data_IF_448341943318
#
_entry.id   IF_448341943318
#
_cell.length_a   1.000
_cell.length_b   1.000
_cell.length_c   1.000
_cell.angle_alpha   90.00
_cell.angle_beta   90.00
_cell.angle_gamma   90.00
#
_symmetry.space_group_name_H-M   'P 1'
#
loop_
_entity.id
_entity.type
_entity.pdbx_description
1 polymer ?
#
# COMPACT_ATOMS: atom_id res chain seq x y z
N UNK A 1 -22.19 13.64 35.94
CA UNK A 1 -22.11 13.52 34.33
C UNK A 1 -21.21 12.32 33.98
N UNK A 2 -20.43 11.87 34.69
CA UNK A 2 -19.26 10.78 33.94
C UNK A 2 -19.41 9.49 33.65
N UNK A 3 -20.89 8.95 33.14
CA UNK A 3 -21.61 7.92 32.84
C UNK A 3 -21.52 7.72 31.66
N UNK A 4 -21.76 8.67 30.51
CA UNK A 4 -21.87 8.73 28.95
C UNK A 4 -20.78 9.13 28.49
N UNK A 5 -19.76 9.86 28.92
CA UNK A 5 -18.06 9.91 28.53
C UNK A 5 -17.63 8.64 28.38
N UNK A 6 -17.57 7.64 29.73
CA UNK A 6 -16.86 6.90 30.04
C UNK A 6 -17.33 5.32 29.02
N UNK A 7 -19.24 5.79 28.92
CA UNK A 7 -19.56 4.35 28.12
C UNK A 7 -19.15 4.77 26.90
N UNK A 8 -19.20 5.77 26.16
CA UNK A 8 -18.56 5.91 24.74
C UNK A 8 -17.04 5.74 24.39
N UNK A 9 -16.56 5.79 25.43
CA UNK A 9 -15.06 5.37 25.61
C UNK A 9 -14.98 3.79 25.56
N UNK A 10 -15.60 3.10 26.20
CA UNK A 10 -15.51 1.79 26.26
C UNK A 10 -16.15 1.26 24.64
N UNK A 11 -16.98 1.75 24.16
CA UNK A 11 -17.58 0.93 23.08
C UNK A 11 -16.53 1.62 22.08
N UNK A 12 -16.10 2.77 22.00
CA UNK A 12 -14.90 2.95 21.18
C UNK A 12 -13.84 1.82 21.16
N UNK A 13 -13.24 1.54 22.03
CA UNK A 13 -12.07 1.14 22.91
C UNK A 13 -12.59 -0.50 22.44
N UNK A 14 -13.63 -1.04 22.40
CA UNK A 14 -13.98 -2.49 21.99
C UNK A 14 -14.26 -2.41 20.67
N UNK A 15 -14.42 -1.84 19.71
CA UNK A 15 -14.44 -1.40 18.54
C UNK A 15 -13.40 -1.71 17.85
N UNK A 16 -12.49 -0.56 18.25
CA UNK A 16 -10.75 -0.61 18.12
C UNK A 16 -10.21 -1.86 18.31
N UNK A 17 -10.40 -2.57 19.37
CA UNK A 17 -10.03 -4.16 19.51
C UNK A 17 -10.28 -4.72 18.37
N UNK A 18 -11.53 -4.81 18.64
CA UNK A 18 -11.51 -5.94 17.64
C UNK A 18 -11.59 -5.80 16.07
N UNK A 19 -11.45 -4.63 15.67
CA UNK A 19 -11.24 -4.18 14.37
C UNK A 19 -9.55 -4.61 14.17
N UNK A 20 -8.87 -4.28 15.23
CA UNK A 20 -7.29 -4.86 14.87
C UNK A 20 -6.89 -6.18 14.78
N UNK A 21 -7.46 -6.90 15.45
CA UNK A 21 -8.41 -8.38 15.61
C UNK A 21 -8.58 -8.97 14.37
N UNK A 22 -9.40 -8.04 13.84
CA UNK A 22 -10.11 -8.70 12.23
C UNK A 22 -9.21 -8.14 11.16
N UNK A 23 -8.06 -7.34 11.30
CA UNK A 23 -7.23 -6.85 10.21
C UNK A 23 -5.98 -7.86 10.41
N UNK A 24 -6.10 -8.12 11.46
CA UNK A 24 -4.33 -9.04 12.18
C UNK A 24 -4.88 -10.46 11.31
N UNK A 25 -5.68 -11.21 11.61
CA UNK A 25 -6.15 -12.35 11.12
C UNK A 25 -6.81 -12.80 10.01
N UNK A 26 -6.56 -11.40 9.21
CA UNK A 26 -7.76 -11.40 7.78
C UNK A 26 -5.82 -12.03 6.87
N UNK A 27 -5.95 -12.91 6.21
CA UNK A 27 -5.28 -12.99 5.09
C UNK A 27 -5.23 -12.47 3.82
N UNK A 28 -6.58 -11.50 3.66
CA UNK A 28 -7.02 -10.66 2.59
C UNK A 28 -6.54 -9.33 2.37
N UNK A 29 -6.30 -8.76 4.34
CA UNK A 29 -6.10 -7.99 4.44
C UNK A 29 -4.51 -8.03 5.24
N UNK A 30 -3.53 -8.73 4.32
CA UNK A 30 -2.20 -8.90 4.97
C UNK A 30 -1.36 -7.97 4.80
N UNK A 31 -1.63 -7.11 3.23
CA UNK A 31 -0.86 -5.49 3.32
C UNK A 31 -1.05 -4.72 4.17
N UNK A 32 -2.29 -4.55 4.17
CA UNK A 32 -3.11 -3.70 5.07
C UNK A 32 -3.00 -3.54 6.41
N UNK A 33 -2.65 -4.29 6.80
CA UNK A 33 -2.44 -4.31 8.16
C UNK A 33 -1.20 -4.52 8.83
N UNK A 34 0.14 -4.14 7.53
CA UNK A 34 1.24 -3.86 8.05
C UNK A 34 1.67 -2.68 8.53
N UNK A 35 0.64 -1.79 7.77
CA UNK A 35 0.93 -0.15 8.42
C UNK A 35 -0.24 0.45 9.05
N UNK A 36 -1.73 -0.41 8.69
CA UNK A 36 -3.03 0.61 9.64
C UNK A 36 -3.00 0.21 10.92
N UNK A 37 -2.22 0.90 11.84
CA UNK A 37 -2.52 0.60 13.23
C UNK A 37 -3.31 1.30 14.00
N UNK A 38 -4.00 2.44 13.35
CA UNK A 38 -5.10 3.39 14.34
C UNK A 38 -6.59 2.87 13.35
N UNK A 39 -7.40 3.11 14.10
CA UNK A 39 -8.65 3.30 13.29
C UNK A 39 -9.64 4.74 13.48
N UNK A 40 -8.41 5.45 12.17
CA UNK A 40 -9.04 6.94 11.93
C UNK A 40 -9.34 7.24 10.37
N UNK A 41 -9.58 8.32 10.07
CA UNK A 41 -9.39 8.62 8.85
C UNK A 41 -8.06 9.41 8.40
N UNK A 42 -7.61 9.11 6.90
CA UNK A 42 -6.24 8.81 6.57
C UNK A 42 -5.77 9.93 6.00
N UNK A 43 -4.65 10.24 6.27
CA UNK A 43 -4.27 11.57 5.80
C UNK A 43 -3.75 12.00 4.39
N UNK A 44 -3.66 10.98 3.58
CA UNK A 44 -3.90 10.68 2.33
C UNK A 44 -4.74 11.51 1.53
N UNK A 45 -6.01 11.00 2.12
CA UNK A 45 -7.42 11.33 1.83
C UNK A 45 -7.11 13.18 1.27
N UNK A 46 -6.74 13.89 2.13
CA UNK A 46 -6.05 14.97 2.40
C UNK A 46 -5.45 15.98 1.20
N UNK A 47 -4.60 15.17 1.13
CA UNK A 47 -3.06 14.97 -0.06
C UNK A 47 -3.32 14.90 -0.79
N UNK A 48 -3.72 13.65 -1.56
CA UNK A 48 -3.99 13.55 -2.76
C UNK A 48 -5.34 14.25 -3.74
N UNK A 49 -4.85 15.47 -4.17
CA UNK A 49 -5.85 15.98 -4.80
C UNK A 49 -6.63 15.30 -6.19
N UNK A 50 -5.72 14.77 -7.31
CA UNK A 50 -6.44 13.97 -7.87
C UNK A 50 -6.99 12.97 -8.00
N UNK A 51 -8.54 12.88 -8.09
CA UNK A 51 -9.32 11.88 -7.57
C UNK A 51 -9.02 10.93 -8.00
N UNK A 52 -8.82 10.57 -9.09
CA UNK A 52 -7.80 9.12 -9.67
C UNK A 52 -7.16 8.97 -9.06
N UNK A 53 -6.20 9.23 -8.87
CA UNK A 53 -4.94 8.96 -8.26
C UNK A 53 -4.97 8.54 -6.84
N UNK A 54 -6.15 9.47 -5.94
CA UNK A 54 -6.36 9.18 -4.62
C UNK A 54 -6.87 7.93 -4.43
N UNK A 55 -8.53 7.40 -5.74
CA UNK A 55 -9.05 6.25 -5.70
C UNK A 55 -7.75 5.14 -6.23
N UNK A 56 -7.38 5.64 -7.01
CA UNK A 56 -6.13 3.85 -7.03
C UNK A 56 -5.40 3.52 -6.13
N UNK A 57 -4.64 5.12 -5.36
CA UNK A 57 -4.37 4.72 -3.78
C UNK A 57 -4.80 3.75 -3.18
N UNK A 58 -6.11 4.90 -2.46
CA UNK A 58 -6.81 3.99 -1.94
C UNK A 58 -7.13 2.32 -2.15
N UNK A 59 -7.26 2.27 -3.66
CA UNK A 59 -7.22 0.84 -3.56
C UNK A 59 -5.86 -0.18 -3.86
N UNK A 60 -4.96 0.33 -3.46
CA UNK A 60 -3.73 -0.15 -3.41
C UNK A 60 -4.05 -0.72 -2.31
N UNK A 61 -3.83 0.25 -1.23
CA UNK A 61 -3.68 0.53 0.17
C UNK A 61 -4.38 -0.81 0.56
N UNK A 62 -5.71 -1.32 0.06
CA UNK A 62 -6.68 -2.30 0.97
C UNK A 62 -6.47 -3.45 -0.20
N UNK A 63 -5.44 -3.59 -1.13
CA UNK A 63 -5.31 -4.62 -1.88
C UNK A 63 -6.57 -4.88 -3.18
N UNK A 64 -7.42 -3.97 -3.10
CA UNK A 64 -8.37 -3.87 -4.18
C UNK A 64 -7.60 -3.38 -5.83
N UNK A 65 -6.89 -4.00 -6.19
CA UNK A 65 -6.17 -3.87 -7.86
C UNK A 65 -6.24 -5.26 -8.47
N UNK A 66 -5.76 -5.11 -9.51
CA UNK A 66 -5.49 -6.32 -10.35
C UNK A 66 -3.96 -7.18 -10.29
N UNK A 67 -3.38 -6.95 -9.45
CA UNK A 67 -2.31 -7.68 -9.35
C UNK A 67 -2.23 -9.07 -8.67
N UNK A 68 -1.00 -10.05 -9.19
CA UNK A 68 -1.91 -11.37 -9.32
C UNK A 68 -2.30 -11.79 -7.63
N UNK A 69 -1.44 -10.87 -6.70
CA UNK A 69 -1.47 -11.26 -5.30
C UNK A 69 -2.88 -11.37 -4.80
N UNK A 70 -3.68 -10.52 -5.72
CA UNK A 70 -5.72 -10.65 -5.36
C UNK A 70 -6.14 -11.11 -6.26
N UNK A 71 -5.65 -10.82 -7.48
CA UNK A 71 -6.34 -11.32 -8.38
C UNK A 71 -6.23 -13.00 -8.96
N UNK A 72 -5.34 -13.59 -8.62
CA UNK A 72 -5.24 -14.91 -8.61
C UNK A 72 -5.70 -16.04 -6.99
N UNK A 73 -5.87 -14.83 -6.51
CA UNK A 73 -6.85 -15.01 -5.15
C UNK A 73 -8.54 -15.66 -5.26
N UNK A 74 -8.96 -14.93 -6.55
CA UNK A 74 -10.33 -15.30 -6.57
C UNK A 74 -10.26 -16.34 -7.93
N UNK A 75 -8.99 -16.88 -8.00
CA UNK A 75 -8.98 -17.98 -8.99
C UNK A 75 -8.49 -18.92 -8.45
N UNK A 76 -8.38 -19.44 -6.92
CA UNK A 76 -7.65 -20.09 -6.04
C UNK A 76 -6.14 -20.70 -6.24
N UNK A 77 -5.78 -19.76 -7.10
CA UNK A 77 -4.11 -19.89 -7.34
C UNK A 77 -3.32 -19.87 -6.09
N UNK A 78 -2.60 -21.04 -5.58
CA UNK A 78 -1.63 -20.41 -4.62
C UNK A 78 -0.60 -19.36 -4.64
N UNK A 79 -0.54 -18.95 -3.28
CA UNK A 79 -0.04 -17.63 -3.10
C UNK A 79 1.46 -17.81 -3.65
N UNK A 80 2.20 -18.59 -3.42
CA UNK A 80 3.73 -18.81 -3.89
C UNK A 80 3.43 -18.90 -5.76
N UNK A 81 2.71 -19.39 -6.35
CA UNK A 81 1.98 -19.28 -8.10
C UNK A 81 1.55 -18.05 -8.62
N UNK A 82 0.88 -17.37 -7.33
CA UNK A 82 0.57 -15.85 -7.96
C UNK A 82 1.94 -14.74 -8.80
N UNK A 83 2.31 -15.22 -9.50
CA UNK A 83 3.49 -14.53 -10.41
C UNK A 83 3.25 -13.54 -10.76
N UNK A 84 4.49 -12.49 -11.04
CA UNK A 84 4.57 -10.89 -11.77
C UNK A 84 4.20 -11.74 -13.25
N UNK A 85 3.17 -11.49 -14.27
CA UNK A 85 3.61 -11.83 -15.71
C UNK A 85 4.08 -10.71 -16.31
N UNK A 86 4.51 -9.51 -15.68
CA UNK A 86 5.27 -8.04 -16.45
C UNK A 86 6.55 -8.03 -15.64
N UNK A 87 7.38 -9.51 -15.89
CA UNK A 87 8.65 -9.02 -16.00
C UNK A 87 9.35 -10.32 -15.83
N UNK A 88 10.68 -10.56 -15.69
CA UNK A 88 11.10 -12.02 -16.07
C UNK A 88 11.36 -12.63 -15.14
N UNK A 89 11.49 -11.85 -13.70
CA UNK A 89 11.37 -12.43 -12.33
C UNK A 89 10.33 -13.35 -11.99
N UNK A 90 10.73 -14.48 -11.85
CA UNK A 90 10.23 -15.54 -11.11
C UNK A 90 9.83 -15.51 -9.41
N UNK A 91 8.96 -14.60 -9.19
CA UNK A 91 8.65 -13.79 -8.19
C UNK A 91 6.62 -13.64 -7.85
N UNK A 92 6.20 -13.40 -7.29
CA UNK A 92 4.88 -13.14 -6.57
C UNK A 92 4.61 -11.49 -7.13
N UNK A 93 3.64 -11.32 -7.91
CA UNK A 93 3.04 -10.17 -7.99
C UNK A 93 2.12 -9.45 -6.56
N UNK A 94 3.21 -9.34 -5.92
CA UNK A 94 2.89 -8.60 -4.59
C UNK A 94 2.94 -6.65 -4.89
N UNK A 95 2.31 -5.97 -3.63
CA UNK A 95 2.41 -4.87 -3.59
C UNK A 95 4.31 -4.23 -3.62
N UNK A 96 4.76 -4.85 -3.13
CA UNK A 96 5.95 -4.91 -2.85
C UNK A 96 6.63 -5.19 -3.97
N UNK A 97 6.74 -6.31 -4.80
CA UNK A 97 7.24 -6.13 -6.33
C UNK A 97 6.87 -5.48 -6.98
N UNK A 98 5.55 -4.77 -7.12
CA UNK A 98 5.12 -4.02 -8.08
C UNK A 98 5.73 -2.63 -7.71
N UNK A 99 6.16 -2.36 -6.35
CA UNK A 99 6.97 -0.92 -6.35
C UNK A 99 8.17 -1.19 -5.90
N UNK A 100 8.74 -2.04 -6.25
CA UNK A 100 10.13 -2.26 -5.49
C UNK A 100 10.58 -2.92 -6.32
N UNK A 101 10.82 -3.78 -7.22
CA UNK A 101 11.30 -5.08 -7.92
C UNK A 101 10.83 -5.25 -9.35
N UNK A 102 9.75 -4.87 -9.65
CA UNK A 102 8.99 -5.49 -10.94
C UNK A 102 10.21 -4.66 -12.37
N UNK A 103 10.65 -5.15 -12.72
CA UNK A 103 11.28 -4.95 -14.28
C UNK A 103 10.78 -3.56 -15.30
N UNK A 104 9.27 -3.72 -15.25
CA UNK A 104 8.65 -2.82 -15.98
C UNK A 104 8.60 -1.34 -15.48
N UNK A 105 8.48 -1.67 -14.56
CA UNK A 105 8.69 -0.48 -13.72
C UNK A 105 10.07 0.36 -13.40
N UNK A 106 10.66 0.16 -13.49
CA UNK A 106 12.53 -0.02 -13.07
C UNK A 106 12.43 1.88 -13.40
N UNK A 107 12.11 2.55 -14.61
CA UNK A 107 12.26 3.63 -15.28
C UNK A 107 11.82 4.64 -14.37
N UNK A 108 10.44 4.21 -13.71
CA UNK A 108 9.63 5.15 -13.21
C UNK A 108 10.13 5.02 -11.55
N UNK A 109 10.40 3.78 -11.12
CA UNK A 109 10.79 3.69 -9.69
C UNK A 109 12.54 4.38 -9.38
N UNK A 110 13.17 4.41 -10.46
CA UNK A 110 14.24 4.62 -10.43
C UNK A 110 14.29 6.70 -10.10
N UNK A 111 13.33 6.92 -10.93
CA UNK A 111 13.35 8.54 -10.82
C UNK A 111 12.31 8.58 -9.59
N UNK A 112 11.46 8.23 -8.72
CA UNK A 112 10.40 7.98 -7.50
C UNK A 112 11.84 7.77 -6.61
N UNK A 113 12.77 6.78 -6.20
CA UNK A 113 14.36 6.13 -5.49
C UNK A 113 15.15 7.45 -5.82
N UNK A 114 15.09 7.90 -6.48
CA UNK A 114 16.19 9.34 -6.33
C UNK A 114 15.90 10.35 -5.15
N UNK A 115 13.99 10.98 -6.08
CA UNK A 115 13.90 11.89 -5.46
C UNK A 115 13.64 11.63 -3.46
N UNK A 116 13.25 10.25 -3.35
CA UNK A 116 13.31 10.09 -1.83
C UNK A 116 14.89 10.00 -1.20
N UNK A 117 15.46 9.60 -1.85
CA UNK A 117 16.67 9.57 -1.46
C UNK A 117 17.56 10.81 -1.32
N UNK A 118 17.31 12.05 -2.06
CA UNK A 118 17.47 13.45 -1.85
C UNK A 118 16.47 14.20 -0.99
N UNK A 119 15.06 13.66 -0.49
CA UNK A 119 14.23 14.09 0.16
C UNK A 119 15.22 13.87 1.79
N UNK A 120 15.53 12.63 1.55
CA UNK A 120 15.66 11.56 3.33
C UNK A 120 16.76 11.62 3.19
N UNK A 121 17.84 12.66 2.42
CA UNK A 121 19.60 12.15 2.40
C UNK A 121 19.54 10.85 2.80
N UNK A 122 19.08 9.59 2.46
CA UNK A 122 19.72 8.62 2.70
C UNK A 122 19.22 7.35 1.47
N UNK A 123 20.42 6.63 1.60
CA UNK A 123 20.45 5.22 0.35
C UNK A 123 19.08 4.29 1.23
N UNK A 124 18.08 3.80 -0.14
CA UNK A 124 17.28 2.62 0.23
C UNK A 124 17.67 1.56 -0.66
N UNK A 125 18.28 0.62 0.80
CA UNK A 125 18.61 -0.38 0.78
C UNK A 125 17.90 -1.78 0.50
N UNK A 126 18.11 -2.94 0.04
CA UNK A 126 16.49 -4.24 0.15
C UNK A 126 16.32 -4.17 1.54
N UNK A 127 17.41 -4.15 2.44
CA UNK A 127 16.72 -4.74 3.78
C UNK A 127 15.41 -3.52 4.69
N UNK A 128 15.64 -2.16 4.03
CA UNK A 128 14.96 -0.70 4.47
C UNK A 128 13.42 -0.84 3.33
N UNK A 129 13.82 -1.18 1.95
CA UNK A 129 12.68 -1.85 0.89
C UNK A 129 10.79 -1.88 1.81
N UNK A 130 10.79 -3.03 2.54
CA UNK A 130 9.88 -3.45 3.01
C UNK A 130 9.24 -2.76 4.12
N UNK A 131 9.83 -2.29 5.23
CA UNK A 131 9.66 -1.31 6.00
C UNK A 131 9.38 -0.34 5.27
N UNK A 132 9.78 0.63 4.49
CA UNK A 132 9.85 1.71 3.67
C UNK A 132 8.05 1.48 2.97
N UNK A 133 8.06 0.80 2.59
CA UNK A 133 6.86 0.25 1.84
C UNK A 133 5.49 0.99 2.61
N UNK A 134 5.59 -0.16 4.00
CA UNK A 134 4.89 0.19 5.33
C UNK A 134 4.95 1.85 5.53
N UNK A 135 5.88 2.29 5.57
CA UNK A 135 6.19 3.63 6.30
C UNK A 135 5.98 4.95 4.82
N UNK A 136 5.69 4.94 4.13
CA UNK A 136 4.92 5.11 2.75
C UNK A 136 3.60 4.95 2.52
N UNK A 137 3.07 3.81 3.66
CA UNK A 137 1.61 4.19 3.31
C UNK A 137 1.08 4.71 4.68
N UNK A 138 1.91 4.75 5.70
CA UNK A 138 1.45 5.53 6.55
C UNK A 138 1.99 6.77 6.99
N UNK A 139 2.62 7.56 6.05
CA UNK A 139 3.47 8.67 6.32
C UNK A 139 2.41 9.86 5.95
N UNK A 140 2.15 10.92 7.00
CA UNK A 140 1.52 12.13 6.69
C UNK A 140 2.88 12.89 6.35
N UNK A 141 2.97 12.75 4.87
CA UNK A 141 4.17 14.21 4.45
C UNK A 141 3.85 13.88 3.21
N UNK A 142 3.15 15.26 2.97
CA UNK A 142 2.18 15.64 1.76
C UNK A 142 3.31 15.35 -0.08
N UNK A 143 4.55 15.93 0.60
CA UNK A 143 5.34 15.59 -0.71
C UNK A 143 6.01 14.15 -0.94
N UNK A 144 5.98 13.22 -0.27
CA UNK A 144 6.19 11.90 0.01
C UNK A 144 5.01 11.23 -0.71
N UNK A 145 3.71 11.27 -0.25
CA UNK A 145 2.31 10.81 -0.17
C UNK A 145 2.26 10.97 -1.35
N UNK A 146 2.29 12.14 -2.38
CA UNK A 146 2.08 12.62 -3.48
C UNK A 146 2.68 11.90 -4.40
N UNK A 147 4.20 12.40 -4.62
CA UNK A 147 5.44 11.18 -5.25
C UNK A 147 4.80 9.91 -5.05
N UNK A 148 4.51 9.16 -4.09
CA UNK A 148 4.35 7.68 -4.08
C UNK A 148 3.22 7.26 -5.16
N UNK A 149 2.28 8.54 -4.16
CA UNK A 149 1.07 7.71 -5.04
C UNK A 149 0.78 8.11 -6.32
N UNK A 150 1.56 9.09 -7.41
CA UNK A 150 1.81 9.34 -8.00
C UNK A 150 2.68 8.45 -9.14
N UNK A 151 3.46 7.88 -8.83
CA UNK A 151 3.86 6.61 -8.82
C UNK A 151 3.35 5.27 -9.01
N UNK A 152 2.57 5.14 -7.97
CA UNK A 152 1.82 3.79 -8.08
C UNK A 152 0.67 4.34 -9.35
N UNK A 153 0.33 5.32 -9.61
CA UNK A 153 -0.66 5.42 -10.43
C UNK A 153 -0.12 5.36 -11.85
N UNK A 154 1.44 6.16 -12.47
CA UNK A 154 1.66 5.24 -13.53
C UNK A 154 2.35 4.13 -13.87
N UNK A 155 2.30 3.55 -12.73
CA UNK A 155 2.78 1.79 -12.70
C UNK A 155 1.50 1.33 -13.18
N UNK A 156 0.50 0.89 -12.59
CA UNK A 156 -1.15 1.09 -13.23
C UNK A 156 -1.30 1.46 -14.39
N UNK A 157 -0.83 2.66 -15.01
CA UNK A 157 -0.99 3.35 -16.55
C UNK A 157 -0.75 2.77 -17.43
N UNK A 158 1.08 2.38 -17.02
CA UNK A 158 1.44 1.34 -17.71
C UNK A 158 0.86 -0.46 -17.54
N UNK A 159 0.70 -0.85 -16.26
CA UNK A 159 0.02 -1.99 -16.77
C UNK A 159 -1.48 -2.13 -17.33
N UNK A 160 -2.24 -1.39 -17.72
CA UNK A 160 -3.23 -1.06 -18.18
C UNK A 160 -3.51 -0.87 -19.76
N UNK A 161 -2.37 -0.12 -20.11
CA UNK A 161 -1.82 0.31 -21.74
C UNK A 161 -0.65 -0.38 -21.96
N UNK A 162 -0.27 -1.44 -21.48
CA UNK A 162 0.63 -1.96 -22.35
C UNK A 162 0.07 -3.11 -22.98
N UNK A 163 0.94 -3.37 -24.40
CA UNK A 163 0.42 -5.00 -24.77
C UNK A 163 0.58 -6.29 -23.92
#
# INVERSE_FOLDING_TARGET
DTNIHDFVKAIKDNYTTFWKNQIKNSSKLSFYSTFKNHYNLEEYLNIIKDLNQRRLFAKFRISNHKLEIEFGRYSDVPRQERLCKYCNKIAVEDEFHFSFECEKYENLRNNSHNILKDYFQMSITDELKRKLLSDLMSLNDPVITDLFSEHISKCFYIRDNSP
#
